data_IF_390016118870
#
_entry.id   IF_390016118870
#
_cell.length_a   1.000
_cell.length_b   1.000
_cell.length_c   1.000
_cell.angle_alpha   90.00
_cell.angle_beta   90.00
_cell.angle_gamma   90.00
#
_symmetry.space_group_name_H-M   'P 1'
#
loop_
_entity.id
_entity.type
_entity.pdbx_description
1 polymer ?
#
# COMPACT_ATOMS: atom_id res chain seq x y z
N UNK A 1 3.75 -59.59 -21.11
CA UNK A 1 4.76 -59.42 -21.92
C UNK A 1 4.83 -57.93 -22.47
N UNK A 2 6.23 -57.64 -21.68
CA UNK A 2 8.00 -57.50 -21.82
C UNK A 2 8.56 -56.60 -20.41
N UNK A 3 9.36 -58.07 -19.83
CA UNK A 3 10.19 -57.81 -19.22
C UNK A 3 11.68 -57.01 -19.38
N UNK A 4 12.47 -55.99 -18.79
CA UNK A 4 13.53 -56.48 -18.49
C UNK A 4 14.29 -55.34 -17.51
N UNK A 5 14.39 -56.29 -16.59
CA UNK A 5 16.15 -56.40 -15.85
C UNK A 5 16.74 -54.95 -15.38
N UNK A 6 17.27 -54.54 -14.26
CA UNK A 6 18.32 -55.00 -13.47
C UNK A 6 19.86 -54.18 -13.56
N UNK A 7 20.06 -53.66 -12.90
CA UNK A 7 21.29 -53.39 -12.51
C UNK A 7 21.34 -52.89 -11.48
N UNK A 8 21.79 -53.70 -10.14
CA UNK A 8 22.52 -52.56 -8.73
C UNK A 8 23.72 -52.33 -9.00
N UNK A 9 24.26 -51.28 -8.23
CA UNK A 9 25.31 -51.14 -7.89
C UNK A 9 25.20 -50.29 -6.35
N UNK A 10 25.64 -51.15 -5.44
CA UNK A 10 26.01 -51.08 -4.24
C UNK A 10 27.81 -50.31 -3.85
N UNK A 11 27.58 -49.08 -3.37
CA UNK A 11 28.95 -48.14 -3.03
C UNK A 11 28.69 -47.87 -1.82
N UNK A 12 28.98 -48.86 -1.11
CA UNK A 12 29.51 -48.61 0.47
C UNK A 12 31.20 -47.72 0.17
N UNK A 13 31.13 -46.57 0.90
CA UNK A 13 32.24 -45.83 1.00
C UNK A 13 32.01 -44.73 2.51
N UNK A 14 33.50 -45.03 3.26
CA UNK A 14 33.97 -44.89 4.43
C UNK A 14 34.10 -43.23 5.28
N UNK A 15 33.80 -43.23 6.28
CA UNK A 15 34.24 -42.43 6.77
C UNK A 15 35.25 -41.26 6.72
N UNK A 16 34.86 -39.58 7.17
CA UNK A 16 35.84 -38.92 8.23
C UNK A 16 34.87 -37.90 9.05
N UNK A 17 35.38 -37.85 10.31
CA UNK A 17 34.86 -37.23 11.04
C UNK A 17 35.70 -35.73 11.39
N UNK A 18 35.05 -34.38 11.23
CA UNK A 18 35.82 -33.23 11.41
C UNK A 18 34.79 -32.47 12.50
N UNK A 19 34.79 -32.39 13.75
CA UNK A 19 34.81 -31.49 14.79
C UNK A 19 35.32 -30.20 14.46
N UNK A 20 34.14 -28.91 13.92
CA UNK A 20 34.63 -27.60 14.02
C UNK A 20 33.47 -27.19 15.21
N UNK A 21 33.48 -26.84 16.24
CA UNK A 21 32.56 -26.14 17.13
C UNK A 21 32.78 -24.48 16.41
N UNK A 22 31.66 -24.10 15.35
CA UNK A 22 32.10 -22.94 15.20
C UNK A 22 31.42 -22.44 16.22
N UNK A 23 31.98 -21.38 16.68
CA UNK A 23 31.34 -20.05 17.29
C UNK A 23 29.97 -19.94 17.09
N UNK A 24 29.64 -19.39 17.68
CA UNK A 24 28.11 -18.29 17.68
C UNK A 24 28.65 -16.66 17.91
N UNK A 25 29.17 -16.53 16.61
CA UNK A 25 29.14 -15.41 16.04
C UNK A 25 28.19 -14.79 16.62
N UNK A 26 27.86 -13.59 17.67
CA UNK A 26 26.56 -13.27 17.92
C UNK A 26 26.50 -11.64 17.10
N UNK A 27 26.07 -11.90 15.74
CA UNK A 27 25.90 -10.66 15.27
C UNK A 27 24.71 -11.36 13.84
N UNK A 28 23.50 -9.74 13.67
CA UNK A 28 23.54 -9.09 13.85
C UNK A 28 22.86 -8.40 14.65
N UNK A 29 22.46 -7.06 15.38
CA UNK A 29 21.20 -6.73 15.71
C UNK A 29 21.05 -6.15 14.16
N UNK A 30 19.73 -6.94 13.60
CA UNK A 30 19.57 -5.67 12.83
C UNK A 30 18.61 -4.23 13.54
N UNK A 31 19.98 -3.51 12.94
CA UNK A 31 18.70 -2.15 12.50
C UNK A 31 17.69 -2.43 12.62
N UNK A 32 16.31 -2.32 13.32
CA UNK A 32 15.25 -2.18 12.63
C UNK A 32 14.81 -0.44 11.61
N UNK A 33 15.85 -0.61 10.44
CA UNK A 33 15.93 -0.12 9.94
C UNK A 33 14.20 0.37 9.35
N UNK A 34 13.33 1.31 9.56
CA UNK A 34 12.02 1.76 9.27
C UNK A 34 12.28 1.21 7.90
N UNK A 35 11.57 -0.31 7.49
CA UNK A 35 11.23 -0.88 6.31
C UNK A 35 9.92 -0.17 5.99
N UNK A 36 9.83 1.35 5.27
CA UNK A 36 8.83 1.45 4.65
C UNK A 36 9.07 0.11 3.30
N UNK A 37 8.64 -0.83 3.85
CA UNK A 37 7.64 -1.37 2.38
C UNK A 37 6.56 -0.59 2.32
N UNK A 38 7.23 0.11 1.25
CA UNK A 38 6.18 0.75 0.32
C UNK A 38 5.25 0.31 -0.50
N UNK A 39 5.17 -1.57 0.05
CA UNK A 39 4.18 -2.15 -0.82
C UNK A 39 3.19 -3.06 -0.27
N UNK A 40 3.64 -2.47 1.42
CA UNK A 40 2.51 -3.52 2.15
C UNK A 40 1.83 -2.39 3.00
N UNK A 41 1.13 -1.51 2.03
CA UNK A 41 -0.33 -1.05 2.57
C UNK A 41 -0.76 -1.64 3.18
N UNK A 42 -1.39 -1.17 4.55
CA UNK A 42 -2.12 -2.30 6.04
C UNK A 42 -3.41 -1.82 5.42
N UNK A 43 -4.35 -1.44 5.11
CA UNK A 43 -5.34 -0.80 4.99
C UNK A 43 -5.90 -1.73 4.14
N UNK A 44 -7.20 -2.78 5.28
CA UNK A 44 -8.28 -3.61 4.71
C UNK A 44 -9.20 -3.53 3.95
N UNK A 45 -9.95 -2.23 3.82
CA UNK A 45 -10.80 -1.37 3.18
C UNK A 45 -10.77 -0.01 3.06
N UNK A 46 -11.78 0.38 2.15
CA UNK A 46 -11.54 1.95 1.78
C UNK A 46 -13.39 2.23 1.44
N UNK A 47 -14.03 2.74 2.00
CA UNK A 47 -15.26 3.53 1.75
C UNK A 47 -15.78 4.66 1.68
N UNK A 48 -16.84 4.82 1.04
CA UNK A 48 -17.88 6.18 1.74
C UNK A 48 -16.98 7.28 0.55
N UNK A 49 -15.84 7.25 0.21
CA UNK A 49 -15.19 7.96 -0.58
C UNK A 49 -16.44 8.73 -1.64
N UNK A 50 -15.61 10.49 -1.94
CA UNK A 50 -16.45 11.06 -2.34
C UNK A 50 -15.59 12.45 -2.89
N UNK A 51 -15.34 12.70 -3.83
CA UNK A 51 -14.59 13.87 -4.60
C UNK A 51 -15.87 15.15 -5.33
N UNK A 52 -15.20 16.47 -4.45
CA UNK A 52 -15.44 17.58 -5.47
C UNK A 52 -14.97 18.36 -5.86
N UNK A 53 -15.10 19.52 -6.68
CA UNK A 53 -14.30 20.46 -6.85
C UNK A 53 -14.59 21.66 -6.67
N UNK A 54 -14.04 22.24 -5.51
CA UNK A 54 -14.62 23.93 -5.49
C UNK A 54 -13.59 24.96 -6.58
N UNK A 55 -14.91 25.12 -6.96
CA UNK A 55 -14.23 26.24 -8.16
C UNK A 55 -14.57 27.61 -7.84
N UNK A 56 -14.19 27.81 -6.71
CA UNK A 56 -14.15 29.16 -6.25
C UNK A 56 -14.48 30.59 -7.27
N UNK A 57 -15.48 31.52 -6.96
CA UNK A 57 -15.69 32.18 -7.60
C UNK A 57 -14.89 33.14 -7.63
N UNK A 58 -14.39 33.88 -8.99
CA UNK A 58 -13.77 34.84 -9.29
C UNK A 58 -12.07 34.56 -9.44
N UNK A 59 -11.24 35.18 -8.84
CA UNK A 59 -9.13 35.12 -8.70
C UNK A 59 -8.80 33.39 -8.09
N UNK A 60 -10.10 32.94 -7.44
CA UNK A 60 -9.26 31.73 -6.11
C UNK A 60 -9.07 30.57 -7.21
N UNK A 61 -8.16 29.84 -6.79
CA UNK A 61 -7.75 28.99 -7.45
C UNK A 61 -8.68 27.58 -7.25
N UNK A 62 -8.69 27.05 -8.23
CA UNK A 62 -9.89 26.07 -8.31
C UNK A 62 -9.08 25.02 -7.54
N UNK A 63 -9.78 24.18 -6.55
CA UNK A 63 -9.58 22.75 -5.29
C UNK A 63 -10.53 21.53 -5.98
N UNK A 64 -9.68 20.53 -5.80
CA UNK A 64 -9.98 19.16 -6.17
C UNK A 64 -9.91 18.83 -4.20
N UNK A 65 -11.63 18.42 -3.54
CA UNK A 65 -11.11 17.98 -2.39
C UNK A 65 -11.71 16.73 -2.24
N UNK A 66 -11.50 16.01 -1.29
CA UNK A 66 -11.54 14.20 -1.47
C UNK A 66 -11.75 13.74 -0.19
N UNK A 67 -13.07 13.16 0.82
CA UNK A 67 -13.09 12.79 1.74
C UNK A 67 -13.81 11.14 1.69
N UNK A 68 -13.20 10.34 2.31
CA UNK A 68 -13.90 9.18 2.45
C UNK A 68 -12.80 8.37 4.30
N UNK A 69 -13.28 6.88 3.72
CA UNK A 69 -12.75 6.34 5.28
C UNK A 69 -12.08 5.05 4.68
N UNK A 70 -11.33 4.74 5.62
CA UNK A 70 -10.80 3.44 5.68
C UNK A 70 -10.42 2.59 7.10
N UNK A 71 -10.37 1.12 6.91
CA UNK A 71 -10.35 0.56 7.79
C UNK A 71 -8.86 -0.13 7.96
N UNK A 72 -8.25 -0.36 9.21
CA UNK A 72 -6.79 -0.31 9.46
C UNK A 72 -7.47 -1.65 10.61
N UNK A 73 -6.39 -2.89 10.22
CA UNK A 73 -6.05 -4.08 11.14
C UNK A 73 -6.21 -4.02 12.65
N UNK A 74 -5.36 -2.87 13.05
CA UNK A 74 -5.33 -2.31 14.44
C UNK A 74 -5.53 -1.08 14.50
N UNK A 75 -5.79 -0.45 16.09
CA UNK A 75 -5.67 0.98 16.34
C UNK A 75 -4.50 1.87 16.20
N UNK A 76 -4.00 2.95 16.20
CA UNK A 76 -2.60 3.70 16.40
C UNK A 76 -1.82 3.89 14.99
N UNK A 77 -2.80 3.23 13.65
CA UNK A 77 -2.12 3.79 12.58
C UNK A 77 -2.21 5.53 12.10
N UNK A 78 -1.60 5.89 11.37
CA UNK A 78 -1.74 7.05 11.17
C UNK A 78 -1.18 7.27 9.35
N UNK A 79 -2.41 8.27 8.85
CA UNK A 79 -2.11 8.38 7.31
C UNK A 79 -2.68 9.97 6.82
N UNK A 80 -2.07 9.72 5.65
CA UNK A 80 -1.26 10.67 4.85
C UNK A 80 -2.22 10.99 3.17
N UNK A 81 -2.78 11.65 2.93
CA UNK A 81 -3.55 11.74 1.36
C UNK A 81 -2.50 12.65 0.76
N UNK A 82 -1.78 12.36 -0.51
CA UNK A 82 -1.30 13.37 -1.38
C UNK A 82 -1.61 12.71 -2.90
N UNK A 83 -1.01 13.95 -3.10
CA UNK A 83 -1.85 14.15 -4.84
C UNK A 83 -0.55 12.80 -5.59
N UNK A 84 -0.86 11.89 -6.09
CA UNK A 84 -0.18 11.24 -7.29
C UNK A 84 -0.40 11.55 -8.41
N UNK A 85 0.23 10.60 -9.79
CA UNK A 85 0.10 10.80 -10.94
C UNK A 85 -1.08 11.28 -11.32
N UNK A 86 -1.31 12.38 -12.78
CA UNK A 86 -2.58 12.78 -13.73
C UNK A 86 -2.08 11.55 -15.03
N UNK A 87 -3.38 10.83 -15.04
CA UNK A 87 -3.42 10.44 -16.39
C UNK A 87 -3.21 11.74 -17.58
N UNK A 88 -2.95 11.15 -18.34
CA UNK A 88 -3.05 12.34 -19.73
C UNK A 88 -3.88 12.19 -21.02
N UNK A 89 -5.17 11.47 -20.78
CA UNK A 89 -6.45 11.28 -20.65
C UNK A 89 -7.35 12.67 -21.00
N UNK A 90 -7.86 12.80 -22.02
CA UNK A 90 -9.69 13.96 -21.60
C UNK A 90 -10.80 13.38 -21.61
N UNK A 91 -11.36 13.72 -20.38
CA UNK A 91 -10.93 13.87 -19.10
C UNK A 91 -10.13 12.89 -18.17
N UNK A 92 -8.70 13.96 -17.71
CA UNK A 92 -7.92 12.93 -17.43
C UNK A 92 -8.55 12.20 -15.98
N UNK A 93 -7.97 10.96 -15.50
CA UNK A 93 -8.06 10.25 -14.15
C UNK A 93 -6.81 10.89 -13.01
N UNK A 94 -7.10 11.31 -11.77
CA UNK A 94 -6.73 11.47 -10.87
C UNK A 94 -6.07 10.16 -10.32
N UNK A 95 -4.73 10.22 -10.07
CA UNK A 95 -4.35 9.06 -8.63
C UNK A 95 -4.44 9.86 -7.58
N UNK A 96 -4.84 9.53 -6.16
CA UNK A 96 -4.34 9.98 -4.98
C UNK A 96 -3.75 9.02 -4.33
N UNK A 97 -2.82 8.71 -3.39
CA UNK A 97 -1.90 7.96 -2.42
C UNK A 97 -2.07 8.35 -1.28
N UNK A 98 -3.00 7.10 -0.42
CA UNK A 98 -2.91 7.22 0.81
C UNK A 98 -1.36 6.34 1.44
N UNK A 99 -0.68 7.36 1.84
CA UNK A 99 0.76 6.81 3.12
C UNK A 99 0.07 6.60 4.02
N UNK A 100 0.53 5.29 4.81
CA UNK A 100 0.24 4.81 6.26
C UNK A 100 1.69 4.35 6.99
N UNK A 101 1.37 5.24 8.29
CA UNK A 101 2.53 5.07 9.26
C UNK A 101 2.16 3.72 10.62
N UNK A 102 2.45 2.50 10.38
CA UNK A 102 2.75 1.88 11.73
C UNK A 102 2.57 2.09 12.81
N UNK A 103 1.59 1.81 13.81
CA UNK A 103 1.71 2.50 15.37
C UNK A 103 3.34 1.84 15.84
N UNK A 104 4.33 2.85 16.46
CA UNK A 104 6.02 2.38 17.44
C UNK A 104 5.10 1.52 18.41
N UNK A 105 3.99 1.16 18.70
CA UNK A 105 3.84 0.10 19.97
C UNK A 105 2.88 -1.15 19.54
N UNK A 106 3.25 -1.96 19.84
CA UNK A 106 1.67 -2.96 19.91
C UNK A 106 0.94 -2.56 20.50
N UNK A 107 -0.37 -2.74 19.24
CA UNK A 107 -1.63 -1.98 19.61
C UNK A 107 -3.08 -3.04 19.95
N UNK A 108 -4.08 -3.15 20.14
CA UNK A 108 -4.95 -4.12 20.22
C UNK A 108 -5.33 -4.52 19.35
N UNK A 109 -5.37 -6.09 19.00
CA UNK A 109 -6.46 -6.08 17.39
C UNK A 109 -7.60 -6.04 17.13
N UNK A 110 -7.92 -4.71 17.08
CA UNK A 110 -9.27 -3.95 16.72
C UNK A 110 -9.45 -3.58 15.05
N UNK A 111 -10.01 -3.64 14.98
CA UNK A 111 -10.59 -3.34 13.31
C UNK A 111 -10.93 -1.51 13.74
N UNK A 112 -10.13 -0.51 12.93
CA UNK A 112 -10.34 0.73 13.43
C UNK A 112 -10.40 1.41 11.76
N UNK A 113 -11.98 1.99 12.14
CA UNK A 113 -12.20 3.08 11.26
C UNK A 113 -11.58 4.57 10.73
N UNK A 114 -11.02 4.91 10.26
CA UNK A 114 -10.32 6.14 10.33
C UNK A 114 -10.94 7.18 9.21
N UNK A 115 -11.27 8.63 9.30
CA UNK A 115 -11.67 9.31 8.11
C UNK A 115 -10.26 9.74 7.52
N UNK A 116 -10.31 9.91 6.08
CA UNK A 116 -9.28 9.95 5.50
C UNK A 116 -9.93 11.54 4.65
N UNK A 117 -9.36 12.68 4.22
CA UNK A 117 -9.42 13.78 3.61
C UNK A 117 -8.50 14.60 3.06
N UNK A 118 -7.88 15.30 2.19
CA UNK A 118 -7.50 16.03 1.62
C UNK A 118 -7.94 16.83 0.63
N UNK A 119 -7.39 18.34 0.41
CA UNK A 119 -7.72 19.29 -0.60
C UNK A 119 -6.15 19.65 -1.18
N UNK A 120 -6.44 19.45 -2.35
CA UNK A 120 -5.58 19.20 -3.34
C UNK A 120 -5.59 20.66 -4.65
N UNK A 121 -4.77 20.90 -5.22
CA UNK A 121 -4.71 22.30 -6.58
C UNK A 121 -5.85 21.00 -7.35
N UNK A 122 -6.79 21.87 -7.99
CA UNK A 122 -7.43 21.03 -9.32
C UNK A 122 -6.36 21.82 -10.26
N UNK A 123 -5.67 20.58 -10.81
CA UNK A 123 -4.89 20.40 -11.96
C UNK A 123 -5.46 20.19 -13.37
N UNK A 124 -6.88 19.86 -13.37
CA UNK A 124 -7.94 19.94 -14.38
C UNK A 124 -9.49 20.29 -14.22
N UNK A 125 -10.18 21.10 -14.59
CA UNK A 125 -11.47 21.52 -14.24
C UNK A 125 -12.58 20.78 -14.54
N UNK A 126 -12.24 19.31 -15.09
CA UNK A 126 -12.83 18.51 -14.84
C UNK A 126 -12.00 16.95 -15.15
N UNK A 127 -12.74 15.92 -14.58
CA UNK A 127 -11.83 14.62 -14.29
C UNK A 127 -12.82 13.54 -15.06
N UNK A 128 -12.16 12.20 -15.34
CA UNK A 128 -13.04 11.38 -15.52
C UNK A 128 -13.67 10.27 -14.62
N UNK A 129 -12.27 10.44 -13.67
CA UNK A 129 -12.32 9.71 -12.65
C UNK A 129 -11.12 10.34 -11.43
N UNK A 130 -11.45 10.15 -9.96
CA UNK A 130 -10.28 10.22 -8.89
C UNK A 130 -10.02 8.50 -8.16
N UNK A 131 -8.98 7.75 -8.35
CA UNK A 131 -8.40 7.13 -8.15
C UNK A 131 -7.86 6.83 -6.96
N UNK A 132 -8.77 6.45 -5.70
CA UNK A 132 -7.72 6.25 -4.17
C UNK A 132 -6.89 4.79 -3.99
N UNK A 133 -5.64 5.07 -4.19
CA UNK A 133 -4.76 3.99 -3.54
C UNK A 133 -3.61 3.88 -2.45
N UNK A 134 -3.75 2.92 -2.11
CA UNK A 134 -2.36 2.56 -1.25
C UNK A 134 -1.55 1.42 -1.63
N UNK A 135 -0.08 1.71 -1.74
CA UNK A 135 1.00 1.00 -2.42
C UNK A 135 0.45 0.46 -3.64
N UNK A 136 0.34 -0.61 -3.77
CA UNK A 136 -0.22 -1.39 -5.29
C UNK A 136 -1.34 -1.82 -5.29
N UNK A 137 -2.16 -1.17 -4.34
CA UNK A 137 -3.77 -1.82 -4.00
C UNK A 137 -4.79 -0.48 -4.35
N UNK A 138 -5.75 -0.49 -5.75
CA UNK A 138 -6.75 0.29 -5.52
C UNK A 138 -7.73 0.33 -4.61
N UNK A 139 -8.23 1.02 -3.59
CA UNK A 139 -8.94 1.28 -2.63
C UNK A 139 -10.25 1.75 -3.03
N UNK A 140 -10.93 3.06 -4.17
CA UNK A 140 -11.84 3.14 -4.63
C UNK A 140 -11.30 3.82 -6.01
N UNK A 141 -12.72 3.88 -6.83
CA UNK A 141 -12.63 4.74 -7.87
C UNK A 141 -13.87 5.50 -7.89
N UNK A 142 -13.68 7.14 -8.02
CA UNK A 142 -15.16 8.01 -7.88
C UNK A 142 -14.75 8.53 -9.12
N UNK A 143 -16.39 8.26 -10.57
CA UNK A 143 -16.79 8.43 -10.98
C UNK A 143 -18.23 9.49 -11.15
N UNK A 144 -18.47 9.99 -9.64
CA UNK A 144 -18.87 11.51 -9.45
C UNK A 144 -18.44 11.96 -9.33
N UNK A 145 -17.98 13.25 -9.63
CA UNK A 145 -17.18 14.18 -8.96
C UNK A 145 -18.32 15.35 -9.20
N UNK A 146 -18.71 15.99 -7.86
CA UNK A 146 -19.52 16.94 -8.03
C UNK A 146 -18.84 18.49 -8.18
N UNK A 147 -19.36 19.48 -8.66
CA UNK A 147 -18.57 20.88 -8.98
C UNK A 147 -19.67 21.72 -7.98
N UNK A 148 -19.07 21.94 -6.90
CA UNK A 148 -19.05 23.38 -5.82
C UNK A 148 -18.67 24.62 -6.84
N UNK A 149 -19.54 25.78 -6.97
CA UNK A 149 -19.23 26.98 -7.48
C UNK A 149 -19.77 27.55 -6.13
#
# INVERSE_FOLDING_TARGET
MNSAKFERLVGLGLVASLSACSTYNAGPAPDTSSQIVADACPVMEGSNFKAWLNMMPGNGEPKLNVRGQVVFPSAGYTHELKLGILDRRQPPTQRLIIEVTAPSAPSAQVLTTQEVSGQFPALASKYQAITIVCGTKVLAEITEIDKIS
#
